data_IF_668857337677
#
_entry.id   IF_668857337677
#
_cell.length_a   1.000
_cell.length_b   1.000
_cell.length_c   1.000
_cell.angle_alpha   90.00
_cell.angle_beta   90.00
_cell.angle_gamma   90.00
#
_symmetry.space_group_name_H-M   'P 1'
#
loop_
_entity.id
_entity.type
_entity.pdbx_description
1 polymer ?
#
# COMPACT_ATOMS: atom_id res chain seq x y z
N UNK A 1 -17.54 25.24 41.84
CA UNK A 1 -16.43 25.28 40.86
C UNK A 1 -16.15 24.25 40.15
N UNK A 2 -15.79 24.35 38.88
CA UNK A 2 -15.71 23.37 38.07
C UNK A 2 -14.66 23.74 37.13
N UNK A 3 -13.50 23.23 36.28
CA UNK A 3 -13.04 23.79 35.40
C UNK A 3 -11.32 22.74 35.17
N UNK A 4 -11.09 21.79 35.02
CA UNK A 4 -9.48 21.30 34.35
C UNK A 4 -9.59 20.51 33.20
N UNK A 5 -9.54 20.68 31.89
CA UNK A 5 -8.98 20.10 31.15
C UNK A 5 -7.93 20.08 30.31
N UNK A 6 -6.82 19.26 29.77
CA UNK A 6 -6.01 18.68 29.92
C UNK A 6 -4.62 18.99 29.58
N UNK A 7 -3.00 18.90 30.07
CA UNK A 7 -2.13 18.85 28.98
C UNK A 7 -1.87 17.73 27.64
N UNK A 8 -2.03 18.55 26.37
CA UNK A 8 -1.42 17.27 25.66
C UNK A 8 0.26 18.36 25.31
N UNK A 9 1.01 17.47 25.48
CA UNK A 9 1.39 16.92 24.48
C UNK A 9 3.39 16.99 25.08
N UNK A 10 3.42 15.97 23.87
CA UNK A 10 5.24 15.94 23.62
C UNK A 10 5.75 14.42 24.98
N UNK A 11 5.82 13.42 24.67
CA UNK A 11 7.73 12.50 24.68
C UNK A 11 7.43 12.00 23.40
N UNK A 12 8.78 12.74 23.16
CA UNK A 12 9.38 12.09 21.55
C UNK A 12 10.94 11.25 21.96
N UNK A 13 10.34 10.11 20.97
CA UNK A 13 11.17 9.68 20.31
C UNK A 13 12.49 8.53 21.59
N UNK A 14 11.97 7.29 21.18
CA UNK A 14 13.04 5.84 21.16
C UNK A 14 12.35 5.09 19.88
N UNK A 15 13.57 4.93 18.91
CA UNK A 15 13.42 4.21 17.95
C UNK A 15 12.82 2.41 18.68
N UNK A 16 12.36 1.97 17.46
CA UNK A 16 11.57 0.79 17.07
C UNK A 16 10.20 1.09 15.86
N UNK A 17 10.40 1.51 14.88
CA UNK A 17 9.13 1.83 13.85
C UNK A 17 8.24 0.61 13.63
N UNK A 18 7.05 0.59 14.54
CA UNK A 18 5.96 -0.13 15.04
C UNK A 18 5.07 0.80 14.69
N UNK A 19 4.82 0.79 13.29
CA UNK A 19 3.63 1.42 13.00
C UNK A 19 2.73 0.54 12.34
N UNK A 20 2.08 0.20 13.53
CA UNK A 20 0.96 -1.03 13.45
C UNK A 20 -0.07 -0.08 12.99
N UNK A 21 -0.94 -0.92 11.78
CA UNK A 21 -2.87 -0.53 12.31
C UNK A 21 -3.12 0.55 11.90
N UNK A 22 -3.73 0.93 10.71
CA UNK A 22 -4.91 1.35 9.76
C UNK A 22 -4.94 1.53 8.39
N UNK A 23 -4.40 0.32 7.80
CA UNK A 23 -4.23 -0.05 6.63
C UNK A 23 -4.63 -1.55 6.94
N UNK A 24 -6.07 -1.97 7.15
CA UNK A 24 -6.37 -3.19 7.24
C UNK A 24 -6.43 -4.35 6.19
N UNK A 25 -5.24 -4.78 5.58
CA UNK A 25 -5.16 -5.89 4.70
C UNK A 25 -4.53 -6.00 3.71
N UNK A 26 -3.05 -7.21 3.10
CA UNK A 26 -2.57 -7.04 2.48
C UNK A 26 -3.91 -6.68 0.52
N UNK A 27 -2.53 -5.65 0.32
CA UNK A 27 -3.48 -4.93 -0.99
C UNK A 27 -3.85 -5.41 -2.07
N UNK A 28 -2.84 -6.83 -2.38
CA UNK A 28 -2.79 -7.36 -3.51
C UNK A 28 -3.95 -8.48 -3.69
N UNK A 29 -4.73 -8.46 -4.71
CA UNK A 29 -6.24 -9.00 -4.90
C UNK A 29 -5.36 -10.98 -4.85
N UNK A 30 -6.55 -11.63 -4.07
CA UNK A 30 -6.06 -13.00 -4.72
C UNK A 30 -4.60 -13.25 -3.82
N UNK A 31 -4.20 -12.76 -2.64
CA UNK A 31 -2.43 -12.83 -2.01
C UNK A 31 -2.78 -13.01 -0.59
N UNK A 32 -2.42 -14.36 -0.34
CA UNK A 32 -2.99 -14.97 1.23
C UNK A 32 -1.99 -14.69 2.42
N UNK A 33 -0.92 -14.31 1.98
CA UNK A 33 0.18 -13.91 2.95
C UNK A 33 -0.14 -12.45 4.16
N UNK A 34 -0.21 -13.12 5.57
CA UNK A 34 -0.04 -12.45 6.57
C UNK A 34 1.21 -12.47 7.10
N UNK A 35 2.56 -12.50 6.52
CA UNK A 35 3.55 -12.31 6.77
C UNK A 35 4.58 -11.39 6.04
N UNK A 36 5.67 -11.19 6.29
CA UNK A 36 6.51 -10.41 5.79
C UNK A 36 5.94 -9.20 5.00
N UNK A 37 5.47 -8.24 5.64
CA UNK A 37 4.36 -7.37 5.23
C UNK A 37 5.82 -5.85 4.95
N UNK A 38 5.52 -5.84 3.63
CA UNK A 38 6.08 -4.21 3.68
C UNK A 38 5.03 -3.18 2.77
N UNK A 39 5.90 -1.84 3.65
CA UNK A 39 4.99 -0.69 2.97
C UNK A 39 5.82 -0.61 1.63
N UNK A 40 4.69 -0.15 0.76
CA UNK A 40 5.08 0.61 -0.84
C UNK A 40 4.03 1.54 -0.64
N UNK A 41 5.01 2.44 -1.34
CA UNK A 41 4.75 4.05 -2.25
C UNK A 41 4.24 3.55 -3.24
N UNK A 42 2.71 3.97 -3.83
CA UNK A 42 1.93 4.01 -4.56
C UNK A 42 2.65 4.54 -6.00
N UNK A 43 2.97 5.88 -5.66
CA UNK A 43 3.74 6.27 -6.86
C UNK A 43 5.23 6.08 -5.95
N UNK A 44 6.22 5.93 -6.46
CA UNK A 44 7.64 5.14 -5.92
C UNK A 44 8.33 6.69 -5.09
N UNK A 45 8.68 6.68 -4.09
CA UNK A 45 9.85 7.57 -3.28
C UNK A 45 10.76 8.11 -4.21
N UNK A 46 11.33 7.16 -5.43
CA UNK A 46 12.62 7.46 -6.12
C UNK A 46 12.19 8.68 -7.66
N UNK A 47 10.13 8.70 -7.33
CA UNK A 47 9.65 9.86 -8.04
C UNK A 47 9.21 10.60 -7.83
N UNK A 48 9.52 10.84 -5.97
CA UNK A 48 9.06 12.11 -4.92
C UNK A 48 7.91 11.69 -4.89
N UNK A 49 6.97 10.43 -4.31
CA UNK A 49 6.21 9.99 -3.85
C UNK A 49 6.29 10.30 -2.46
N UNK A 50 4.86 10.78 -1.75
CA UNK A 50 4.61 11.46 -0.61
C UNK A 50 4.69 10.36 0.67
N UNK A 51 4.73 10.74 2.00
CA UNK A 51 4.47 9.63 2.91
C UNK A 51 2.82 9.88 3.42
N UNK A 52 2.19 10.67 2.86
CA UNK A 52 0.67 10.43 2.96
C UNK A 52 0.40 9.14 2.68
N UNK A 53 -0.84 8.70 4.12
CA UNK A 53 -1.41 7.62 3.84
C UNK A 53 -2.08 7.40 2.61
N UNK A 54 -2.39 8.48 1.54
CA UNK A 54 -3.27 7.82 0.41
C UNK A 54 -2.13 7.12 -0.72
N UNK A 55 -0.87 7.90 -0.22
CA UNK A 55 0.20 7.46 -1.45
C UNK A 55 0.62 6.21 -0.78
N UNK A 56 0.60 5.12 0.00
CA UNK A 56 0.65 4.27 0.78
C UNK A 56 0.09 2.52 0.91
N UNK A 57 0.71 2.16 0.61
CA UNK A 57 -0.35 0.32 0.41
C UNK A 57 0.81 -0.20 1.39
N UNK A 58 0.18 -2.05 1.83
CA UNK A 58 0.97 -3.01 2.04
C UNK A 58 0.89 -3.93 1.41
N UNK A 59 2.29 -4.56 0.89
CA UNK A 59 2.44 -5.65 0.35
C UNK A 59 3.35 -6.69 0.65
N UNK A 60 3.17 -7.98 0.63
CA UNK A 60 3.98 -9.11 1.01
C UNK A 60 5.89 -8.92 0.32
N UNK A 61 6.61 -9.63 0.85
CA UNK A 61 7.73 -9.18 0.06
C UNK A 61 8.17 -9.94 -1.02
N UNK A 62 7.35 -11.02 -1.40
CA UNK A 62 7.07 -11.36 -3.03
C UNK A 62 6.40 -10.19 -4.04
N UNK A 63 5.31 -10.11 -3.71
CA UNK A 63 4.30 -8.85 -4.52
C UNK A 63 5.02 -7.49 -4.01
N UNK A 64 6.06 -7.10 -3.24
CA UNK A 64 6.78 -6.04 -3.10
C UNK A 64 7.52 -5.98 -4.45
N UNK A 65 8.94 -6.86 -3.86
CA UNK A 65 10.19 -7.17 -4.26
C UNK A 65 9.98 -8.01 -5.95
N UNK A 66 9.53 -8.75 -6.26
CA UNK A 66 9.04 -9.48 -7.40
C UNK A 66 7.89 -9.44 -8.32
N UNK A 67 6.89 -8.35 -7.70
CA UNK A 67 5.51 -7.86 -8.59
C UNK A 67 6.26 -6.75 -9.11
N UNK A 68 5.98 -5.66 -8.05
CA UNK A 68 5.99 -4.26 -8.65
C UNK A 68 7.61 -3.64 -9.31
N UNK A 69 8.29 -4.18 -8.39
CA UNK A 69 9.70 -3.45 -8.60
C UNK A 69 10.54 -4.29 -10.01
N UNK A 70 10.01 -5.87 -10.45
CA UNK A 70 10.39 -6.07 -11.26
C UNK A 70 9.25 -6.19 -12.50
N UNK A 71 8.49 -5.20 -12.30
CA UNK A 71 7.46 -5.01 -13.65
C UNK A 71 6.12 -5.96 -14.04
N UNK A 72 6.29 -6.96 -12.93
CA UNK A 72 5.66 -8.16 -12.90
C UNK A 72 3.87 -7.55 -12.69
N UNK A 73 3.66 -6.79 -11.88
CA UNK A 73 2.29 -6.36 -11.18
C UNK A 73 2.42 -4.85 -11.20
N UNK A 74 1.37 -3.67 -11.65
CA UNK A 74 1.45 -2.75 -11.54
C UNK A 74 0.60 -2.43 -10.25
N UNK A 75 0.45 -1.35 -9.62
CA UNK A 75 -0.40 -0.85 -8.26
C UNK A 75 -0.23 0.70 -8.76
N UNK A 76 -1.54 1.06 -8.76
CA UNK A 76 -1.71 2.47 -8.96
C UNK A 76 -2.70 3.02 -8.26
N UNK A 77 -2.94 4.50 -8.52
CA UNK A 77 -4.67 4.89 -7.58
C UNK A 77 -4.23 5.45 -6.24
N UNK A 78 -5.14 5.46 -5.46
CA UNK A 78 -5.01 6.24 -4.26
C UNK A 78 -5.57 5.04 -2.90
N UNK A 79 -4.89 5.42 -1.97
CA UNK A 79 -5.14 4.41 -1.13
C UNK A 79 -5.87 5.00 -0.24
N UNK A 80 -6.97 4.13 0.81
CA UNK A 80 -6.98 2.62 0.81
C UNK A 80 -7.78 1.80 -0.50
N UNK A 81 -8.56 2.62 -0.62
CA UNK A 81 -9.76 1.92 -1.50
C UNK A 81 -9.95 2.22 -2.58
N UNK A 82 -8.90 3.24 -3.70
CA UNK A 82 -9.26 3.80 -5.23
C UNK A 82 -7.78 3.37 -5.62
N UNK A 83 -7.18 2.10 -5.13
CA UNK A 83 -6.12 1.07 -5.82
C UNK A 83 -6.82 -0.15 -6.89
N UNK A 84 -5.70 0.34 -8.48
CA UNK A 84 -5.78 -0.23 -8.99
C UNK A 84 -4.39 -1.17 -9.15
N UNK A 85 -5.24 -3.14 -9.63
CA UNK A 85 -3.99 -3.88 -9.57
C UNK A 85 -3.88 -4.62 -11.17
N UNK A 86 -2.76 -4.53 -11.55
CA UNK A 86 -2.51 -4.85 -12.97
C UNK A 86 -1.56 -6.04 -12.52
N UNK A 87 -1.68 -7.44 -13.10
CA UNK A 87 -1.13 -8.90 -13.16
C UNK A 87 -0.74 -9.00 -13.95
N UNK A 88 0.06 -9.66 -14.26
CA UNK A 88 1.06 -10.93 -15.46
C UNK A 88 1.05 -9.39 -16.54
N UNK A 89 1.67 -8.00 -16.28
CA UNK A 89 2.29 -7.46 -17.05
C UNK A 89 3.26 -8.05 -17.70
N UNK A 90 3.20 -7.50 -19.38
CA UNK A 90 4.05 -8.64 -20.40
C UNK A 90 4.28 -7.35 -21.53
N UNK A 91 5.81 -7.64 -21.64
CA UNK A 91 5.82 -6.47 -22.95
C UNK A 91 4.94 -6.39 -24.13
N UNK A 92 4.59 -5.25 -24.51
CA UNK A 92 3.63 -5.04 -25.78
C UNK A 92 2.59 -5.75 -25.41
N UNK A 93 1.67 -6.41 -24.39
CA UNK A 93 0.60 -6.65 -24.14
C UNK A 93 -0.02 -6.41 -22.66
N UNK A 94 -1.83 -6.59 -23.36
CA UNK A 94 -2.54 -5.94 -22.04
C UNK A 94 -2.04 -6.79 -20.54
N UNK A 95 -1.65 -6.76 -19.62
CA UNK A 95 -2.12 -7.28 -18.35
C UNK A 95 -3.27 -8.54 -18.47
N UNK A 96 -2.77 -9.43 -17.97
CA UNK A 96 -3.44 -10.67 -17.75
C UNK A 96 -4.86 -10.64 -16.79
N UNK A 97 -4.85 -9.89 -15.91
CA UNK A 97 -5.87 -9.52 -14.79
C UNK A 97 -5.88 -7.88 -14.34
N UNK A 98 -7.04 -7.36 -14.47
CA UNK A 98 -7.53 -6.23 -13.38
C UNK A 98 -8.09 -6.11 -12.43
N UNK A 99 -8.07 -5.28 -11.45
CA UNK A 99 -8.75 -5.54 -10.36
C UNK A 99 -8.26 -3.97 -10.05
N UNK A 100 -9.78 -3.42 -9.78
CA UNK A 100 -10.08 -2.24 -9.32
C UNK A 100 -10.97 -2.12 -8.74
N UNK A 101 -11.76 -0.36 -8.14
CA UNK A 101 -12.87 -0.30 -7.37
C UNK A 101 -13.87 -0.59 -7.61
N UNK A 102 -14.65 -1.26 -7.42
CA UNK A 102 -16.09 -2.31 -7.91
C UNK A 102 -15.70 -3.10 -9.37
N UNK A 103 -14.83 -3.35 -9.47
CA UNK A 103 -14.38 -4.64 -11.21
C UNK A 103 -13.37 -5.35 -10.85
N UNK A 104 -14.05 -6.46 -11.56
CA UNK A 104 -12.87 -7.23 -11.50
C UNK A 104 -13.38 -8.20 -13.21
N UNK A 105 -12.07 -7.17 -14.30
CA UNK A 105 -12.26 -7.51 -15.49
C UNK A 105 -10.97 -8.71 -16.25
N UNK A 106 -11.29 -9.59 -16.57
CA UNK A 106 -10.15 -10.68 -17.52
C UNK A 106 -10.25 -10.46 -18.94
N UNK A 107 -9.04 -9.77 -19.15
CA UNK A 107 -8.92 -9.17 -20.88
C UNK A 107 -8.33 -10.07 -21.31
#
# INVERSE_FOLDING_TARGET
MATTLPPMLALFWMGIGHYHSRALGLAVPGCSSYRNLHRHHIVFRSHQGSNALANLTTLCAWHHQRGVHAHVLRCTGTAPDGLRFELGLRPRLPALLAYGPGEVQMT
#
